data_IF_535598964046
#
_entry.id   IF_535598964046
#
_cell.length_a   1.000
_cell.length_b   1.000
_cell.length_c   1.000
_cell.angle_alpha   90.00
_cell.angle_beta   90.00
_cell.angle_gamma   90.00
#
_symmetry.space_group_name_H-M   'P 1'
#
loop_
_entity.id
_entity.type
_entity.pdbx_description
1 polymer ?
#
# COMPACT_ATOMS: atom_id res chain seq x y z
N UNK A 1 -9.24 -3.46 1.45
CA UNK A 1 -8.74 -4.24 0.80
C UNK A 1 -8.25 -4.18 -0.98
N UNK A 2 -9.38 -3.40 -1.74
CA UNK A 2 -9.00 -2.57 -3.11
C UNK A 2 -7.89 -1.78 -2.68
N UNK A 3 -8.00 -1.11 -2.00
CA UNK A 3 -6.98 0.14 -1.55
C UNK A 3 -5.68 -0.46 -1.95
N UNK A 4 -5.31 -1.32 -0.95
CA UNK A 4 -4.00 -2.30 -1.04
C UNK A 4 -3.68 -2.23 -2.70
N UNK A 5 -4.69 -3.51 -3.03
CA UNK A 5 -4.82 -3.89 -4.71
C UNK A 5 -4.20 -2.89 -5.30
N UNK A 6 -5.26 -1.49 -5.45
CA UNK A 6 -5.01 -0.44 -6.12
C UNK A 6 -3.59 -0.05 -6.14
N UNK A 7 -2.80 0.30 -4.78
CA UNK A 7 -1.46 1.07 -4.28
C UNK A 7 -0.85 0.15 -4.73
N UNK A 8 -0.96 -1.61 -5.01
CA UNK A 8 0.30 -2.48 -5.23
C UNK A 8 0.77 -2.53 -6.63
N UNK A 9 -0.65 -2.39 -7.70
CA UNK A 9 -0.62 -2.44 -9.13
C UNK A 9 0.05 -1.11 -9.68
N UNK A 10 -0.56 0.37 -8.72
CA UNK A 10 0.36 1.41 -9.14
C UNK A 10 1.76 1.52 -8.73
N UNK A 11 2.51 0.48 -7.49
CA UNK A 11 3.86 0.46 -7.42
C UNK A 11 4.55 -0.49 -8.49
N UNK A 12 4.07 -1.32 -8.96
CA UNK A 12 4.13 -2.22 -10.03
C UNK A 12 4.44 -1.80 -11.43
N UNK A 13 3.70 -0.99 -11.61
CA UNK A 13 3.35 -0.77 -13.46
C UNK A 13 3.57 0.18 -13.75
N UNK A 14 3.29 1.77 -12.93
CA UNK A 14 3.77 2.99 -13.16
C UNK A 14 5.16 3.35 -12.82
N UNK A 15 5.14 4.04 -14.06
CA UNK A 15 7.14 4.33 -14.18
C UNK A 15 6.71 5.58 -12.88
N UNK A 16 6.60 6.05 -11.83
CA UNK A 16 6.72 7.27 -11.18
C UNK A 16 7.95 8.17 -11.31
N UNK A 17 7.54 9.17 -11.95
CA UNK A 17 9.12 10.26 -11.68
C UNK A 17 8.76 10.62 -9.92
N UNK A 18 9.58 9.98 -8.77
CA UNK A 18 10.20 9.96 -7.87
C UNK A 18 9.54 11.73 -7.25
N UNK A 19 9.86 12.48 -7.46
CA UNK A 19 9.96 13.81 -7.53
C UNK A 19 8.42 14.29 -7.75
N UNK A 20 7.96 14.09 -8.93
CA UNK A 20 6.51 14.38 -8.91
C UNK A 20 5.43 13.60 -7.86
N UNK A 21 5.79 12.06 -7.78
CA UNK A 21 5.30 11.91 -6.76
C UNK A 21 4.96 12.32 -5.27
N UNK A 22 6.27 12.94 -5.02
CA UNK A 22 6.76 13.01 -3.31
C UNK A 22 6.08 14.62 -3.52
N UNK A 23 6.33 15.29 -4.44
CA UNK A 23 5.39 16.85 -4.82
C UNK A 23 3.55 16.53 -4.65
N UNK A 24 3.41 15.60 -4.65
CA UNK A 24 1.65 15.34 -5.04
C UNK A 24 1.02 14.73 -3.77
N UNK A 25 2.35 13.88 -3.30
CA UNK A 25 1.74 13.42 -1.66
C UNK A 25 1.89 14.20 -1.06
N UNK A 26 2.96 15.32 -0.85
CA UNK A 26 3.20 16.34 0.36
C UNK A 26 2.03 17.34 -0.07
N UNK A 27 1.47 17.49 -1.23
CA UNK A 27 0.18 18.48 -1.63
C UNK A 27 -0.99 18.20 -1.30
N UNK A 28 -0.96 16.75 -1.03
CA UNK A 28 -2.41 15.98 -0.36
C UNK A 28 -2.52 16.42 1.16
N UNK A 29 -1.53 16.03 1.98
CA UNK A 29 -0.88 15.96 3.36
C UNK A 29 -1.43 16.79 3.71
N UNK A 30 -0.58 18.86 2.87
CA UNK A 30 -0.85 19.99 3.15
C UNK A 30 -2.61 20.43 2.84
N UNK A 31 -3.02 20.63 1.67
CA UNK A 31 -4.43 20.25 1.71
C UNK A 31 -5.53 19.38 2.86
N UNK A 32 -4.95 18.18 3.25
CA UNK A 32 -6.05 18.19 4.06
C UNK A 32 -5.44 18.45 5.10
N UNK A 33 -4.10 19.11 5.99
CA UNK A 33 -4.18 19.68 7.18
C UNK A 33 -3.56 18.42 7.99
N UNK A 34 -3.34 17.55 7.67
CA UNK A 34 -2.61 16.68 8.60
C UNK A 34 -1.33 16.20 7.67
N UNK A 35 -0.40 16.07 9.23
CA UNK A 35 0.79 15.72 9.11
C UNK A 35 1.45 14.74 8.44
N UNK A 36 2.36 15.23 7.39
CA UNK A 36 3.07 13.67 6.76
C UNK A 36 3.23 12.63 8.09
N UNK A 37 2.54 11.13 7.68
CA UNK A 37 3.78 10.61 9.06
C UNK A 37 4.54 10.26 9.07
N UNK A 38 5.87 10.47 10.44
CA UNK A 38 6.95 10.31 10.46
C UNK A 38 7.42 8.68 11.06
N UNK A 39 6.14 8.02 11.64
CA UNK A 39 6.17 6.32 11.79
C UNK A 39 5.41 6.42 10.56
N UNK A 40 6.12 4.36 10.79
CA UNK A 40 4.99 3.66 10.01
C UNK A 40 3.42 3.68 10.27
N UNK A 41 2.76 3.54 9.13
CA UNK A 41 1.71 3.38 8.98
C UNK A 41 1.04 1.96 9.78
N UNK A 42 0.27 1.91 10.81
CA UNK A 42 -0.10 0.25 11.33
C UNK A 42 -0.55 -0.32 10.17
N UNK A 43 -1.85 0.23 9.06
CA UNK A 43 -1.84 -0.46 7.97
C UNK A 43 -0.63 -1.40 7.07
N UNK A 44 0.34 -1.03 7.51
CA UNK A 44 1.74 -1.15 6.71
C UNK A 44 2.32 -2.34 7.54
N UNK A 45 1.84 -2.91 8.56
CA UNK A 45 2.61 -3.80 9.57
C UNK A 45 2.48 -5.17 9.02
N UNK A 46 3.27 -6.33 9.71
CA UNK A 46 3.00 -7.57 10.04
C UNK A 46 2.12 -8.53 10.59
N UNK A 47 1.42 -7.13 11.85
CA UNK A 47 0.26 -7.20 12.51
C UNK A 47 -0.80 -7.63 11.74
N UNK A 48 -0.81 -6.18 10.89
CA UNK A 48 -2.22 -6.00 9.79
C UNK A 48 -2.58 -6.41 9.00
N UNK A 49 -1.52 -7.07 8.04
CA UNK A 49 -1.30 -8.42 7.18
C UNK A 49 -2.02 -9.76 7.50
N UNK A 50 -1.47 -10.11 8.68
CA UNK A 50 -1.81 -11.49 9.55
C UNK A 50 -3.64 -11.12 9.86
N UNK A 51 -3.54 -10.38 11.15
CA UNK A 51 -4.82 -9.95 11.13
C UNK A 51 -5.87 -10.07 9.62
N UNK A 52 -5.64 -9.36 8.55
CA UNK A 52 -6.65 -9.34 7.53
C UNK A 52 -6.84 -10.50 6.23
N UNK A 53 -5.28 -11.28 6.61
CA UNK A 53 -5.49 -12.53 5.39
C UNK A 53 -6.81 -12.97 5.02
N UNK A 54 -7.78 -13.34 5.77
CA UNK A 54 -8.81 -13.74 5.28
C UNK A 54 -9.44 -12.75 4.54
N UNK A 55 -9.70 -11.52 5.17
CA UNK A 55 -10.41 -10.39 3.89
C UNK A 55 -9.71 -10.36 2.97
N UNK A 56 -8.11 -10.26 2.39
CA UNK A 56 -7.31 -9.94 1.17
C UNK A 56 -7.94 -11.47 0.76
N UNK A 57 -7.73 -12.60 1.23
CA UNK A 57 -8.01 -14.10 0.43
C UNK A 57 -9.50 -13.96 -0.20
N UNK A 58 -10.77 -13.69 0.65
CA UNK A 58 -12.05 -13.06 0.04
C UNK A 58 -11.88 -12.26 -0.78
N UNK A 59 -11.08 -11.20 -0.79
CA UNK A 59 -11.13 -9.87 -1.73
C UNK A 59 -10.55 -10.46 -3.28
N UNK A 60 -9.48 -11.02 -3.23
CA UNK A 60 -8.84 -11.43 -4.53
C UNK A 60 -9.88 -12.70 -5.14
N UNK A 61 -10.01 -13.48 -4.00
CA UNK A 61 -10.86 -14.69 -5.08
C UNK A 61 -12.22 -14.10 -5.71
N UNK A 62 -12.72 -13.32 -5.05
CA UNK A 62 -13.80 -12.33 -5.67
C UNK A 62 -13.46 -11.43 -7.16
N UNK A 63 -12.51 -11.75 -7.16
CA UNK A 63 -11.70 -10.53 -8.44
C UNK A 63 -11.17 -11.32 -9.75
N UNK A 64 -11.08 -12.77 -9.19
CA UNK A 64 -10.20 -13.90 -10.00
C UNK A 64 -8.79 -14.01 -10.28
N UNK A 65 -8.07 -13.38 -9.15
CA UNK A 65 -6.97 -12.87 -8.71
C UNK A 65 -6.49 -14.04 -7.98
N UNK A 66 -6.22 -15.56 -7.82
CA UNK A 66 -6.28 -16.61 -7.13
C UNK A 66 -5.00 -16.77 -6.39
N UNK A 67 -3.88 -16.25 -7.80
CA UNK A 67 -2.68 -16.17 -7.14
C UNK A 67 -2.15 -15.25 -6.16
N UNK A 68 -2.72 -14.42 -5.93
CA UNK A 68 -2.72 -13.58 -5.02
C UNK A 68 -3.29 -14.04 -3.24
N UNK A 69 -3.62 -15.10 -3.51
CA UNK A 69 -4.58 -15.96 -1.92
C UNK A 69 -2.76 -16.20 -1.12
N UNK A 70 -3.40 -15.90 -0.06
CA UNK A 70 -2.04 -16.05 0.99
C UNK A 70 -1.01 -14.99 0.60
N UNK A 71 -0.59 -14.25 -0.30
CA UNK A 71 0.01 -12.96 -0.52
C UNK A 71 0.26 -11.79 0.35
N UNK A 72 -0.99 -11.55 0.74
CA UNK A 72 -1.13 -10.44 1.60
C UNK A 72 0.01 -9.29 2.28
N UNK A 73 0.88 -10.30 2.56
CA UNK A 73 2.23 -10.10 3.44
C UNK A 73 3.20 -9.44 2.84
N UNK A 74 3.26 -10.26 1.73
CA UNK A 74 4.32 -9.98 0.74
C UNK A 74 4.02 -8.27 0.13
N UNK A 75 2.55 -8.60 -0.17
CA UNK A 75 2.37 -7.07 -1.05
C UNK A 75 1.95 -6.02 0.08
N UNK A 76 1.82 -5.86 1.46
CA UNK A 76 1.86 -4.69 2.31
C UNK A 76 3.55 -4.54 2.35
N UNK A 77 4.23 -5.31 2.05
CA UNK A 77 5.69 -4.92 2.33
C UNK A 77 6.11 -4.24 1.01
N UNK A 78 5.37 -4.92 -0.04
CA UNK A 78 5.99 -4.54 -1.31
C UNK A 78 5.77 -2.43 -1.38
N UNK A 79 4.19 -2.18 -0.84
CA UNK A 79 3.58 -0.68 -0.44
C UNK A 79 4.54 -0.17 -0.12
N UNK A 80 5.19 -0.80 1.47
CA UNK A 80 5.95 -0.19 2.41
C UNK A 80 7.16 0.30 1.93
N UNK A 81 7.74 -0.80 1.25
CA UNK A 81 9.21 -0.48 0.15
C UNK A 81 9.17 0.70 -0.40
N UNK A 82 7.85 0.68 -0.96
CA UNK A 82 7.54 2.12 -2.07
C UNK A 82 7.05 3.49 -1.59
N UNK A 83 6.48 3.07 -0.56
CA UNK A 83 5.51 4.30 -0.03
C UNK A 83 6.49 5.33 1.51
N UNK A 84 6.90 4.32 1.73
CA UNK A 84 7.71 5.14 2.88
C UNK A 84 9.31 4.77 2.64
N UNK A 85 10.14 6.39 2.74
CA UNK A 85 11.72 7.14 2.77
C UNK A 85 12.36 5.85 3.48
N UNK A 86 13.23 4.96 2.45
CA UNK A 86 14.56 4.49 2.71
C UNK A 86 15.21 5.09 4.20
N UNK A 87 15.26 4.84 5.36
CA UNK A 87 16.84 4.98 6.51
C UNK A 87 17.51 5.44 5.76
#
# INVERSE_FOLDING_TARGET
>A
MKDFYDVWICSKHLDFNAGTLLKAISATFKNRETSVPTREFEALTATFARTHRVQWNAFVRKMGEEELIDGFSKIIEDIKTFAMPRS
#
